data_IF_826232269087
#
_entry.id   IF_826232269087
#
_cell.length_a   1.000
_cell.length_b   1.000
_cell.length_c   1.000
_cell.angle_alpha   90.00
_cell.angle_beta   90.00
_cell.angle_gamma   90.00
#
_symmetry.space_group_name_H-M   'P 1'
#
loop_
_entity.id
_entity.type
_entity.pdbx_description
1 polymer ?
#
# COMPACT_ATOMS: atom_id res chain seq x y z
N UNK A 1 10.91 -6.24 6.17
CA UNK A 1 10.61 -7.30 6.57
C UNK A 1 9.24 -7.17 5.87
N UNK A 2 8.18 -8.39 4.96
CA UNK A 2 7.29 -8.32 4.69
C UNK A 2 6.53 -9.28 5.22
N UNK A 3 4.95 -9.16 5.94
CA UNK A 3 4.39 -9.75 6.62
C UNK A 3 3.26 -9.91 5.64
N UNK A 4 2.21 -11.22 5.26
CA UNK A 4 1.37 -11.33 4.93
C UNK A 4 0.07 -11.84 6.07
N UNK A 5 -0.52 -10.98 6.46
CA UNK A 5 -1.89 -11.82 7.42
C UNK A 5 -3.05 -11.64 6.55
N UNK A 6 -3.48 -12.95 6.77
CA UNK A 6 -4.93 -13.42 6.29
C UNK A 6 -6.05 -12.93 6.78
N UNK A 7 -7.21 -12.29 7.15
CA UNK A 7 -8.53 -12.23 7.87
C UNK A 7 -8.20 -11.13 9.02
N UNK A 8 -7.30 -10.59 9.10
CA UNK A 8 -7.56 -9.05 10.19
C UNK A 8 -7.88 -8.35 9.97
N UNK A 9 -8.79 -7.67 11.07
CA UNK A 9 -9.43 -6.36 10.69
C UNK A 9 -8.61 -5.14 10.05
N UNK A 10 -9.05 -3.72 9.57
CA UNK A 10 -8.68 -2.92 9.27
C UNK A 10 -8.17 -2.13 10.38
N UNK A 11 -7.96 -2.53 11.48
CA UNK A 11 -7.99 -1.85 12.72
C UNK A 11 -6.81 -2.55 13.14
N UNK A 12 -7.02 -3.72 13.20
CA UNK A 12 -6.11 -4.95 13.99
C UNK A 12 -4.36 -4.43 13.28
N UNK A 13 -4.68 -4.78 11.87
CA UNK A 13 -3.65 -4.27 10.95
C UNK A 13 -3.22 -2.85 11.12
N UNK A 14 -3.97 -1.66 11.32
CA UNK A 14 -3.52 -0.36 11.70
C UNK A 14 -2.38 -0.58 13.07
N UNK A 15 -2.98 -1.12 14.21
CA UNK A 15 -2.78 -1.22 15.07
C UNK A 15 -0.95 -2.12 14.83
N UNK A 16 -0.93 -3.41 14.60
CA UNK A 16 0.33 -3.79 14.01
C UNK A 16 1.09 -2.80 13.72
N UNK A 17 0.97 -2.28 12.32
CA UNK A 17 1.46 -1.47 11.87
C UNK A 17 2.36 -0.09 12.30
N UNK A 18 1.52 0.31 13.32
CA UNK A 18 1.99 1.69 14.41
C UNK A 18 2.96 1.30 15.24
N UNK A 19 2.66 -0.30 15.88
CA UNK A 19 3.72 -0.82 16.85
C UNK A 19 5.03 -0.85 16.09
N UNK A 20 5.20 -1.72 14.70
CA UNK A 20 6.62 -1.27 14.06
C UNK A 20 7.24 -0.56 13.74
N UNK A 21 6.33 0.54 13.20
CA UNK A 21 7.20 2.48 12.97
C UNK A 21 7.62 2.73 14.18
N UNK A 22 7.59 2.09 15.28
CA UNK A 22 8.01 2.91 16.30
C UNK A 22 9.61 1.77 16.69
N UNK A 23 9.74 0.94 16.20
CA UNK A 23 11.07 0.27 15.96
C UNK A 23 12.04 0.82 15.32
N UNK A 24 13.14 1.44 16.13
CA UNK A 24 13.93 2.45 15.71
C UNK A 24 14.77 1.72 14.32
N UNK A 25 14.52 0.39 13.57
CA UNK A 25 14.87 -0.01 12.82
C UNK A 25 13.88 -0.18 11.76
N UNK A 26 12.82 0.23 11.76
CA UNK A 26 11.92 0.46 10.69
C UNK A 26 11.56 1.51 10.30
N UNK A 27 12.07 2.15 8.88
CA UNK A 27 11.98 3.72 8.40
C UNK A 27 10.42 3.74 7.84
N UNK A 28 10.25 2.81 7.21
CA UNK A 28 8.61 2.59 6.75
C UNK A 28 7.62 1.30 6.53
N UNK A 29 6.40 1.19 6.49
CA UNK A 29 5.48 0.50 7.02
C UNK A 29 4.64 0.49 5.73
N UNK A 30 3.88 -0.51 5.16
CA UNK A 30 2.93 -0.58 3.80
C UNK A 30 2.05 -1.29 4.61
N UNK A 31 1.18 -0.99 4.66
CA UNK A 31 -0.41 -1.72 4.71
C UNK A 31 -1.56 -1.93 3.70
N UNK A 32 -2.03 -3.64 3.40
CA UNK A 32 -2.70 -3.71 2.22
C UNK A 32 -3.43 -4.30 2.50
N UNK A 33 -4.65 -4.31 2.67
CA UNK A 33 -6.20 -4.45 3.28
C UNK A 33 -7.29 -4.89 1.72
N UNK A 34 -7.22 -5.97 1.73
CA UNK A 34 -7.99 -6.69 0.56
C UNK A 34 -9.15 -6.90 1.32
N UNK A 35 -10.78 -6.39 1.31
CA UNK A 35 -11.91 -6.36 1.70
C UNK A 35 -12.90 -7.58 1.37
N UNK A 36 -13.89 -8.03 1.74
CA UNK A 36 -14.48 -8.95 1.48
C UNK A 36 -15.21 -8.23 -0.09
N UNK A 37 -15.87 -9.43 -1.17
CA UNK A 37 -16.08 -8.90 -2.08
C UNK A 37 -17.41 -8.62 -1.56
N UNK A 38 -18.26 -7.77 -2.47
CA UNK A 38 -19.56 -7.56 -2.83
C UNK A 38 -20.32 -8.58 -3.49
N UNK A 39 -20.90 -9.07 -2.58
CA UNK A 39 -21.72 -10.26 -3.36
C UNK A 39 -22.67 -10.23 -4.75
N UNK A 40 -22.79 -11.02 -5.26
CA UNK A 40 -23.56 -10.58 -6.50
C UNK A 40 -23.59 -9.21 -7.68
N UNK A 41 -22.50 -8.73 -6.96
CA UNK A 41 -21.79 -7.54 -7.88
C UNK A 41 -20.66 -7.99 -8.86
N UNK A 42 -20.27 -8.14 -9.93
CA UNK A 42 -19.72 -8.12 -10.66
C UNK A 42 -19.05 -7.34 -11.84
N UNK A 43 -18.01 -6.98 -11.95
CA UNK A 43 -17.50 -6.00 -13.21
C UNK A 43 -17.92 -6.87 -14.30
N UNK A 44 -18.46 -5.30 -15.42
CA UNK A 44 -18.68 -6.45 -16.46
C UNK A 44 -17.80 -6.94 -17.52
N UNK A 45 -16.75 -6.56 -17.50
CA UNK A 45 -15.49 -6.11 -18.52
C UNK A 45 -14.50 -7.84 -18.46
N UNK A 46 -14.62 -7.78 -16.92
CA UNK A 46 -13.54 -8.88 -16.50
C UNK A 46 -13.87 -10.22 -15.65
N UNK A 47 -15.39 -10.04 -15.41
CA UNK A 47 -15.98 -10.70 -14.47
C UNK A 47 -15.84 -10.98 -12.76
N UNK A 48 -15.09 -9.95 -12.48
CA UNK A 48 -14.29 -10.21 -11.12
C UNK A 48 -15.10 -8.90 -10.24
N UNK A 49 -15.48 -9.86 -8.93
CA UNK A 49 -16.43 -9.16 -8.05
C UNK A 49 -15.87 -7.93 -7.99
N UNK A 50 -16.60 -7.09 -7.44
CA UNK A 50 -16.13 -5.74 -6.77
C UNK A 50 -15.67 -5.82 -5.36
N UNK A 51 -15.13 -5.19 -5.17
CA UNK A 51 -14.21 -5.23 -4.04
C UNK A 51 -13.39 -4.04 -3.71
N UNK A 52 -13.66 -3.86 -2.09
CA UNK A 52 -12.54 -2.40 -1.74
C UNK A 52 -11.87 -2.86 -1.61
N UNK A 53 -10.50 -1.87 -1.68
CA UNK A 53 -8.82 -1.80 -0.98
C UNK A 53 -8.38 -1.23 -0.72
N UNK A 54 -8.02 -1.35 0.35
CA UNK A 54 -6.69 0.05 1.44
C UNK A 54 -5.35 0.04 1.47
N UNK A 55 -4.76 0.97 0.94
CA UNK A 55 -3.91 0.93 1.60
C UNK A 55 -3.50 1.78 2.60
N UNK A 56 -2.17 2.02 3.24
CA UNK A 56 -1.55 3.14 4.24
C UNK A 56 -0.36 3.03 3.88
N UNK A 57 0.69 4.37 4.02
CA UNK A 57 1.55 3.88 4.33
C UNK A 57 2.54 4.87 6.00
N UNK A 58 2.97 3.66 6.50
CA UNK A 58 3.50 4.54 7.97
C UNK A 58 4.55 4.82 7.43
N UNK A 59 5.19 6.10 7.70
CA UNK A 59 6.59 6.79 7.48
C UNK A 59 6.63 7.42 9.00
N UNK A 60 8.36 6.83 9.82
CA UNK A 60 9.15 7.83 10.91
C UNK A 60 8.22 9.30 10.85
N UNK A 61 8.19 10.15 11.83
CA UNK A 61 8.02 11.42 11.46
C UNK A 61 7.21 12.08 10.84
N UNK A 62 6.67 11.27 9.49
CA UNK A 62 5.64 11.89 8.64
C UNK A 62 3.83 11.35 8.88
N UNK A 63 3.16 12.27 8.21
CA UNK A 63 1.45 12.25 8.46
C UNK A 63 1.49 10.79 7.62
N UNK A 64 0.21 9.40 7.94
CA UNK A 64 0.27 8.66 7.52
C UNK A 64 -0.48 8.95 6.22
N UNK A 65 -0.14 8.38 5.15
CA UNK A 65 -0.81 8.15 3.93
C UNK A 65 -1.46 7.03 3.50
N UNK A 66 -2.75 7.44 2.96
CA UNK A 66 -3.72 6.16 2.04
C UNK A 66 -4.52 6.46 1.51
N UNK A 67 -5.12 5.17 0.53
CA UNK A 67 -5.60 5.22 -0.57
C UNK A 67 -6.47 3.87 -0.59
N UNK A 68 -7.77 4.26 -1.16
CA UNK A 68 -8.55 3.43 -1.65
C UNK A 68 -8.46 2.99 -2.99
N UNK A 69 -8.16 1.56 -3.23
CA UNK A 69 -7.21 1.40 -5.03
C UNK A 69 -8.31 0.13 -4.94
N UNK A 70 -8.96 -0.37 -4.51
CA UNK A 70 -10.24 -1.40 -5.31
C UNK A 70 -10.68 -1.20 -6.23
N UNK A 71 -11.40 -1.87 -7.27
CA UNK A 71 -12.13 -1.68 -8.71
C UNK A 71 -13.72 -1.46 -8.17
N UNK A 72 -13.84 -0.82 -6.96
CA UNK A 72 -14.88 -0.60 -6.00
C UNK A 72 -14.14 0.98 -5.05
N UNK A 73 -14.66 1.93 -5.32
CA UNK A 73 -14.70 2.89 -3.93
C UNK A 73 -15.35 2.11 -2.45
N UNK A 74 -14.24 2.13 -1.77
CA UNK A 74 -14.91 1.99 -0.32
C UNK A 74 -16.14 2.74 0.14
N UNK A 75 -17.10 1.85 0.86
CA UNK A 75 -18.37 2.46 1.30
C UNK A 75 -19.40 2.74 -0.10
N UNK A 76 -18.93 2.44 -0.98
CA UNK A 76 -19.79 2.92 -2.65
C UNK A 76 -20.10 1.47 -2.50
N UNK A 77 -21.93 1.45 -3.32
CA UNK A 77 -22.43 0.39 -3.80
C UNK A 77 -22.48 0.94 -5.51
N UNK A 78 -22.68 1.67 -6.06
CA UNK A 78 -22.55 2.17 -6.98
C UNK A 78 -21.28 2.28 -8.20
N UNK A 79 -20.77 1.75 -8.47
CA UNK A 79 -19.40 1.28 -8.92
C UNK A 79 -19.67 2.34 -10.09
N UNK A 80 -20.99 2.52 -10.81
CA UNK A 80 -21.30 3.22 -12.22
C UNK A 80 -21.66 4.61 -11.83
N UNK A 81 -21.77 5.11 -11.60
CA UNK A 81 -22.07 6.89 -10.91
C UNK A 81 -20.84 7.34 -9.83
N UNK A 82 -20.16 6.17 -9.30
CA UNK A 82 -18.86 6.24 -8.65
C UNK A 82 -17.80 6.02 -8.66
N UNK A 83 -17.19 5.88 -9.86
CA UNK A 83 -16.38 5.20 -10.49
C UNK A 83 -15.17 4.88 -9.28
N UNK A 84 -14.30 4.19 -9.29
CA UNK A 84 -12.73 4.20 -8.61
C UNK A 84 -11.91 4.76 -9.20
N UNK A 85 -11.05 5.46 -8.36
CA UNK A 85 -9.87 6.51 -9.19
C UNK A 85 -8.62 5.48 -9.48
N UNK A 86 -8.61 4.48 -8.88
CA UNK A 86 -7.51 3.64 -9.67
C UNK A 86 -7.33 2.84 -10.26
N UNK A 87 -8.13 3.49 -12.11
CA UNK A 87 -8.80 2.63 -12.79
C UNK A 87 -7.54 1.73 -14.18
N UNK A 88 -5.95 2.76 -13.82
CA UNK A 88 -4.92 2.32 -14.65
C UNK A 88 -3.49 1.98 -14.07
N UNK A 89 -2.67 1.55 -14.86
CA UNK A 89 -1.25 1.63 -14.40
C UNK A 89 -0.82 2.83 -14.21
N UNK A 90 0.60 3.14 -13.50
CA UNK A 90 1.37 4.64 -13.36
C UNK A 90 0.48 5.51 -13.24
N UNK A 91 -0.72 5.55 -12.38
CA UNK A 91 -0.95 7.12 -12.00
C UNK A 91 -0.31 7.51 -10.82
N UNK A 92 -0.35 8.36 -10.97
CA UNK A 92 0.99 9.42 -9.97
C UNK A 92 0.21 9.26 -8.29
N UNK A 93 -1.24 9.27 -8.51
CA UNK A 93 -1.60 9.35 -6.73
C UNK A 93 -2.22 7.90 -6.32
N UNK A 94 -1.97 7.34 -7.65
CA UNK A 94 -2.15 5.35 -6.93
C UNK A 94 -0.84 4.87 -6.81
N UNK A 95 0.72 5.41 -7.06
CA UNK A 95 1.73 4.93 -6.77
C UNK A 95 2.64 5.64 -5.22
N UNK A 96 2.56 4.22 -4.27
CA UNK A 96 3.59 4.54 -3.18
C UNK A 96 5.03 4.71 -3.80
N UNK A 97 5.53 5.57 -3.38
CA UNK A 97 7.46 5.72 -3.89
C UNK A 97 7.51 6.03 -2.58
N UNK A 98 8.65 4.87 -2.42
CA UNK A 98 10.00 5.03 -1.29
C UNK A 98 11.39 5.31 -1.23
N UNK A 99 12.28 6.14 -1.45
CA UNK A 99 13.31 6.08 -1.35
C UNK A 99 14.12 4.79 -1.24
N UNK A 100 14.73 4.70 -2.10
CA UNK A 100 15.86 3.30 -1.12
C UNK A 100 16.83 3.64 -0.42
N UNK A 101 17.05 4.72 -0.63
CA UNK A 101 18.02 5.15 0.93
C UNK A 101 17.11 5.45 2.14
N UNK A 102 15.53 5.38 1.98
CA UNK A 102 15.24 5.37 3.15
C UNK A 102 15.17 3.88 4.00
N UNK A 103 15.29 2.88 2.94
CA UNK A 103 14.85 1.59 3.66
C UNK A 103 16.20 0.84 3.66
N UNK A 104 17.33 1.30 3.00
CA UNK A 104 18.77 0.60 3.55
C UNK A 104 19.73 0.98 4.67
N UNK A 105 19.21 2.57 4.82
CA UNK A 105 19.99 3.03 5.54
C UNK A 105 19.29 3.08 7.10
N UNK A 106 20.05 2.35 7.69
CA UNK A 106 19.88 2.45 9.01
C UNK A 106 21.05 3.65 10.12
N UNK A 107 20.45 4.72 9.71
CA UNK A 107 20.83 5.94 10.54
C UNK A 107 21.32 5.31 11.79
N UNK A 108 22.41 6.10 12.87
CA UNK A 108 22.71 5.42 13.86
C UNK A 108 20.76 6.33 14.59
N UNK A 109 21.16 5.76 16.25
CA UNK A 109 19.94 6.43 16.76
C UNK A 109 20.74 6.99 18.29
N UNK A 110 20.28 8.53 18.27
CA UNK A 110 19.54 9.19 17.48
C UNK A 110 20.05 9.71 16.72
N UNK A 111 19.10 9.97 15.44
CA UNK A 111 19.42 10.90 13.68
C UNK A 111 20.34 12.07 14.48
N UNK A 112 21.62 12.12 14.07
CA UNK A 112 22.75 13.11 14.65
C UNK A 112 21.82 14.39 13.41
N UNK A 113 22.56 15.96 14.10
CA UNK A 113 22.07 16.85 12.86
C UNK A 113 23.01 16.76 11.99
N UNK A 114 22.41 16.50 10.46
CA UNK A 114 23.39 16.62 9.26
C UNK A 114 23.53 15.26 8.84
N UNK A 115 23.11 14.46 9.32
CA UNK A 115 23.51 13.00 9.20
C UNK A 115 23.05 12.72 7.07
N UNK A 116 24.01 12.27 6.53
CA UNK A 116 23.60 12.05 4.99
C UNK A 116 23.83 10.95 4.90
N UNK A 117 23.02 9.66 4.56
CA UNK A 117 23.62 8.55 4.22
C UNK A 117 23.99 8.36 2.92
N UNK A 118 25.14 7.02 3.70
CA UNK A 118 26.45 7.01 2.18
C UNK A 118 25.64 5.81 1.17
N UNK A 119 24.84 6.15 0.27
CA UNK A 119 25.00 5.49 -0.83
C UNK A 119 26.28 4.39 -1.49
N UNK A 120 25.74 3.28 -1.28
CA UNK A 120 26.47 2.40 -2.06
C UNK A 120 26.88 2.73 -3.38
N UNK A 121 27.23 2.66 -4.50
CA UNK A 121 27.28 2.94 -6.08
C UNK A 121 26.85 1.76 -6.57
N UNK A 122 26.81 0.77 -6.01
CA UNK A 122 26.22 -0.44 -6.66
C UNK A 122 24.64 -0.56 -6.66
N UNK A 123 23.84 0.14 -5.68
CA UNK A 123 22.51 0.63 -5.85
C UNK A 123 21.86 0.80 -6.96
N UNK A 124 21.10 0.35 -8.13
CA UNK A 124 20.84 0.62 -9.24
C UNK A 124 18.94 0.60 -8.84
N UNK A 125 18.83 2.03 -8.77
CA UNK A 125 17.79 2.65 -8.52
C UNK A 125 17.63 3.89 -7.39
N UNK A 126 16.81 4.40 -7.67
CA UNK A 126 16.53 5.82 -6.28
C UNK A 126 15.13 5.38 -5.55
N UNK A 127 14.18 4.99 -6.50
CA UNK A 127 12.53 4.41 -5.36
C UNK A 127 12.90 3.56 -5.73
N UNK A 128 11.86 2.35 -4.89
CA UNK A 128 11.02 1.65 -4.82
C UNK A 128 9.30 2.09 -5.24
N UNK A 129 8.84 1.67 -6.17
CA UNK A 129 7.60 2.36 -6.48
C UNK A 129 6.78 0.92 -6.79
N UNK A 130 5.70 1.28 -5.68
CA UNK A 130 4.68 0.71 -5.58
C UNK A 130 3.70 0.98 -6.22
N UNK A 131 2.90 0.07 -7.85
CA UNK A 131 1.70 0.78 -8.64
C UNK A 131 0.44 -0.46 -7.26
N UNK A 132 -0.45 1.01 -7.16
CA UNK A 132 -1.47 -0.35 -6.86
C UNK A 132 -2.28 -0.65 -7.41
N UNK A 133 -2.38 -0.26 -8.77
CA UNK A 133 -3.17 -0.69 -9.95
C UNK A 133 -3.06 -2.15 -10.31
N UNK A 134 -1.42 -2.54 -10.40
CA UNK A 134 -0.94 -3.82 -10.76
C UNK A 134 -1.44 -4.72 -9.20
N UNK A 135 -1.12 -4.11 -8.48
CA UNK A 135 -1.87 -5.45 -6.88
C UNK A 135 -3.22 -5.36 -6.63
N UNK A 136 -3.85 -4.48 -7.10
CA UNK A 136 -5.27 -4.81 -7.44
C UNK A 136 -5.75 -5.62 -8.62
N UNK A 137 -4.94 -5.74 -9.83
CA UNK A 137 -5.50 -6.63 -10.89
C UNK A 137 -4.83 -8.13 -10.18
N UNK A 138 -4.09 -8.62 -9.61
CA UNK A 138 -3.32 -9.56 -9.14
C UNK A 138 -4.26 -10.09 -7.75
N UNK A 139 -4.87 -8.91 -7.22
CA UNK A 139 -5.88 -9.66 -6.23
C UNK A 139 -7.26 -9.55 -6.88
N UNK A 140 -7.46 -9.40 -7.71
CA UNK A 140 -8.89 -9.55 -8.46
C UNK A 140 -8.46 -10.72 -9.06
N UNK A 141 -8.04 -11.17 -9.59
CA UNK A 141 -7.22 -12.26 -10.62
C UNK A 141 -7.44 -13.70 -9.55
N UNK A 142 -6.68 -13.51 -8.43
CA UNK A 142 -6.35 -14.75 -7.41
C UNK A 142 -7.26 -15.11 -6.59
N UNK A 143 -8.87 -14.38 -7.07
CA UNK A 143 -9.86 -14.97 -6.21
C UNK A 143 -10.79 -14.64 -7.23
N UNK A 144 -10.91 -15.31 -8.45
CA UNK A 144 -11.98 -15.60 -9.43
C UNK A 144 -11.76 -17.37 -8.77
N UNK A 145 -13.39 -17.82 -8.22
CA UNK A 145 -13.71 -19.26 -8.20
C UNK A 145 -13.56 -19.86 -9.02
#
# INVERSE_FOLDING_TARGET
MCEVAVGQSVGELGRKCSSWIREPYVRAVISIKILEPILNMREPTTGYYYRAMTAKLYRQGMAIQSWDFGNIKKHSRDPVNDPPGCNAPNLAAYQITIPISEVFWDPPYPIPPGYTPAIPLNIVGTNFVVDLYRIQRVALQAQIP
#
